data_IF_176152607669
#
_entry.id   IF_176152607669
#
_cell.length_a   1.000
_cell.length_b   1.000
_cell.length_c   1.000
_cell.angle_alpha   90.00
_cell.angle_beta   90.00
_cell.angle_gamma   90.00
#
_symmetry.space_group_name_H-M   'P 1'
#
loop_
_entity.id
_entity.type
_entity.pdbx_description
1 polymer ?
#
# COMPACT_ATOMS: atom_id res chain seq x y z
N UNK A 1 -6.70 -18.00 7.74
CA UNK A 1 -7.36 -16.38 7.94
C UNK A 1 -8.44 -16.68 6.66
N UNK A 2 -9.64 -16.57 7.19
CA UNK A 2 -10.40 -16.51 6.13
C UNK A 2 -10.91 -14.94 5.63
N UNK A 3 -10.21 -14.23 4.53
CA UNK A 3 -10.05 -12.42 4.22
C UNK A 3 -11.20 -12.53 3.96
N UNK A 4 -11.96 -11.71 4.23
CA UNK A 4 -13.62 -11.02 3.62
C UNK A 4 -12.72 -10.54 2.50
N UNK A 5 -12.99 -11.13 1.35
CA UNK A 5 -12.85 -9.99 0.02
C UNK A 5 -13.24 -8.70 0.02
N UNK A 6 -12.52 -7.57 -0.78
CA UNK A 6 -12.69 -6.35 -0.79
C UNK A 6 -14.17 -6.35 -1.69
N UNK A 7 -14.66 -7.20 -2.33
CA UNK A 7 -15.73 -8.05 -3.14
C UNK A 7 -17.36 -7.47 -1.91
N UNK A 8 -16.85 -8.25 -1.04
CA UNK A 8 -17.71 -8.58 0.58
C UNK A 8 -18.24 -7.08 0.87
N UNK A 9 -16.86 -6.59 1.65
CA UNK A 9 -16.98 -5.13 2.06
C UNK A 9 -18.17 -4.12 0.92
N UNK A 10 -17.90 -4.64 -0.31
CA UNK A 10 -18.54 -3.84 -1.67
C UNK A 10 -20.34 -4.17 -1.25
N UNK A 11 -20.36 -5.33 -1.18
CA UNK A 11 -21.77 -5.70 -1.05
C UNK A 11 -22.33 -5.28 -0.24
N UNK A 12 -21.90 -5.29 1.24
CA UNK A 12 -22.23 -5.35 2.83
C UNK A 12 -22.59 -3.63 2.36
N UNK A 13 -21.88 -2.89 1.79
CA UNK A 13 -21.87 -1.41 1.88
C UNK A 13 -23.22 -0.98 0.83
N UNK A 14 -23.11 -1.55 0.07
CA UNK A 14 -24.16 -1.32 -1.38
C UNK A 14 -25.31 -1.86 -0.03
N UNK A 15 -25.81 -2.75 -0.04
CA UNK A 15 -27.13 -3.21 1.36
C UNK A 15 -27.27 -1.91 2.56
N UNK A 16 -26.14 -1.51 2.81
CA UNK A 16 -26.28 -0.98 3.51
C UNK A 16 -26.86 0.77 3.05
N UNK A 17 -26.48 1.11 2.18
CA UNK A 17 -26.87 2.28 1.32
C UNK A 17 -28.62 1.98 0.75
N UNK A 18 -28.93 0.95 0.17
CA UNK A 18 -30.29 -0.23 -0.04
C UNK A 18 -31.40 0.52 1.19
N UNK A 19 -30.56 0.36 2.49
CA UNK A 19 -31.82 0.36 3.47
C UNK A 19 -31.69 1.34 3.92
N UNK A 20 -30.58 2.41 4.17
CA UNK A 20 -30.43 4.14 4.11
C UNK A 20 -30.96 5.04 3.40
N UNK A 21 -31.55 4.23 2.21
CA UNK A 21 -32.06 5.22 0.54
C UNK A 21 -32.10 6.40 0.04
N UNK A 22 -30.14 6.95 0.80
CA UNK A 22 -29.76 8.18 0.32
C UNK A 22 -28.29 8.08 0.37
N UNK A 23 -28.09 8.96 -0.66
CA UNK A 23 -26.31 8.71 -0.62
C UNK A 23 -25.95 10.49 -1.10
N UNK A 24 -24.66 10.63 -0.26
CA UNK A 24 -24.00 12.06 -0.73
C UNK A 24 -23.28 11.80 -1.74
N UNK A 25 -23.83 13.22 -2.46
CA UNK A 25 -22.85 13.42 -4.16
C UNK A 25 -22.02 14.55 -3.45
N UNK A 26 -20.84 14.35 -3.45
CA UNK A 26 -19.71 15.63 -3.30
C UNK A 26 -19.98 16.69 -4.73
N UNK A 27 -19.88 16.13 -5.72
CA UNK A 27 -20.56 16.48 -7.12
C UNK A 27 -21.44 17.94 -6.89
N UNK A 28 -22.46 17.88 -6.36
CA UNK A 28 -23.82 18.35 -6.01
C UNK A 28 -23.83 18.78 -4.80
N UNK A 29 -22.87 18.50 -3.57
CA UNK A 29 -22.85 18.82 -2.33
C UNK A 29 -24.10 18.25 -1.90
N UNK A 30 -24.56 17.62 -1.63
CA UNK A 30 -26.45 17.45 -1.10
C UNK A 30 -26.80 15.63 -1.33
N UNK A 31 -27.27 15.24 -0.05
CA UNK A 31 -27.79 13.95 -0.68
C UNK A 31 -29.09 13.46 -1.03
N UNK A 32 -28.78 12.84 -2.08
CA UNK A 32 -29.22 12.24 -3.04
C UNK A 32 -30.07 10.85 -3.03
N UNK A 33 -31.48 10.92 -4.12
CA UNK A 33 -31.73 8.89 -3.47
C UNK A 33 -31.10 8.24 -3.75
N UNK A 34 -30.42 7.05 -3.41
CA UNK A 34 -29.38 5.99 -3.74
C UNK A 34 -30.26 4.85 -4.84
N UNK A 35 -29.61 5.11 -5.74
CA UNK A 35 -30.80 3.56 -6.78
C UNK A 35 -29.16 2.48 -7.14
N UNK A 36 -29.74 1.20 -6.94
CA UNK A 36 -28.59 0.78 -6.70
C UNK A 36 -28.47 -0.27 -8.33
N UNK A 37 -29.14 0.21 -8.98
CA UNK A 37 -28.73 0.06 -10.80
C UNK A 37 -27.76 0.96 -11.26
N UNK A 38 -27.56 2.27 -10.29
CA UNK A 38 -27.05 3.41 -11.47
C UNK A 38 -25.47 3.11 -11.12
N UNK A 39 -24.79 3.25 -11.88
CA UNK A 39 -23.41 2.54 -11.55
C UNK A 39 -22.52 3.69 -11.24
N UNK A 40 -23.20 4.94 -11.24
CA UNK A 40 -22.14 6.01 -10.62
C UNK A 40 -22.33 5.92 -9.19
N UNK A 41 -23.66 5.80 -8.63
CA UNK A 41 -24.09 5.62 -7.22
C UNK A 41 -23.08 4.48 -6.49
N UNK A 42 -23.26 3.18 -7.13
CA UNK A 42 -22.44 2.10 -7.38
C UNK A 42 -20.97 2.75 -6.46
N UNK A 43 -20.64 3.28 -7.69
CA UNK A 43 -19.05 4.12 -7.94
C UNK A 43 -18.49 4.92 -6.83
N UNK A 44 -19.91 5.60 -6.03
CA UNK A 44 -19.21 6.48 -5.16
C UNK A 44 -19.81 5.81 -4.19
N UNK A 45 -20.34 5.09 -3.57
CA UNK A 45 -20.29 3.45 -2.31
C UNK A 45 -19.02 3.00 -2.47
N UNK A 46 -18.09 2.67 -4.01
CA UNK A 46 -17.03 1.88 -3.95
C UNK A 46 -15.72 3.04 -3.04
N UNK A 47 -16.09 4.37 -3.58
CA UNK A 47 -15.04 4.99 -3.44
C UNK A 47 -14.97 5.52 -1.94
N UNK A 48 -16.19 6.07 -1.71
CA UNK A 48 -16.50 5.66 0.15
C UNK A 48 -15.72 4.97 0.82
N UNK A 49 -16.19 3.54 0.68
CA UNK A 49 -15.68 2.62 1.23
C UNK A 49 -13.82 2.13 1.39
N UNK A 50 -13.13 2.74 0.39
CA UNK A 50 -11.71 2.56 -0.50
C UNK A 50 -10.89 3.57 0.44
N UNK A 51 -12.15 4.96 0.31
CA UNK A 51 -11.51 6.00 1.15
C UNK A 51 -11.62 5.96 2.67
N UNK A 52 -12.73 5.20 3.09
CA UNK A 52 -12.64 4.69 4.72
C UNK A 52 -11.50 3.63 5.30
N UNK A 53 -11.09 2.84 4.41
CA UNK A 53 -10.29 1.60 4.49
C UNK A 53 -8.73 2.28 4.20
N UNK A 54 -8.23 3.48 3.66
CA UNK A 54 -7.32 4.29 3.45
C UNK A 54 -7.24 4.60 4.73
N UNK A 55 -8.37 5.74 4.99
CA UNK A 55 -7.72 6.22 6.21
C UNK A 55 -7.80 5.49 7.49
N UNK A 56 -8.42 4.78 7.74
CA UNK A 56 -8.59 3.80 8.65
C UNK A 56 -7.01 3.01 8.95
N UNK A 57 -6.55 2.28 7.70
CA UNK A 57 -5.03 1.71 7.76
C UNK A 57 -3.69 2.86 7.47
N UNK A 58 -3.75 3.87 7.06
CA UNK A 58 -3.16 4.81 6.78
C UNK A 58 -2.93 5.61 7.76
N UNK A 59 -3.72 5.88 7.95
CA UNK A 59 -3.81 7.07 9.34
C UNK A 59 -3.90 6.49 11.03
N UNK A 60 -5.28 5.73 10.98
CA UNK A 60 -5.67 5.62 12.17
C UNK A 60 -5.21 4.61 12.77
N UNK A 61 -4.83 3.34 12.25
CA UNK A 61 -3.71 2.29 12.83
C UNK A 61 -2.67 2.29 12.73
N UNK A 62 -2.13 3.15 11.82
CA UNK A 62 -0.37 3.75 11.56
C UNK A 62 0.17 4.17 12.93
N UNK A 63 -0.80 5.57 13.38
CA UNK A 63 -0.54 6.88 14.40
C UNK A 63 -1.03 6.06 15.50
N UNK A 64 -1.86 4.83 15.51
CA UNK A 64 -1.92 3.83 17.15
C UNK A 64 -1.08 2.79 17.16
N UNK A 65 -0.08 2.55 15.86
CA UNK A 65 1.03 1.25 16.38
C UNK A 65 2.27 2.22 16.52
N UNK A 66 2.08 3.03 15.95
CA UNK A 66 3.80 4.17 16.10
C UNK A 66 3.56 4.91 17.51
N UNK A 67 2.75 5.50 18.15
CA UNK A 67 2.27 5.84 19.36
C UNK A 67 3.07 4.59 20.26
N UNK A 68 2.14 3.84 19.83
CA UNK A 68 2.10 2.08 20.94
C UNK A 68 3.69 2.13 21.20
N UNK A 69 4.27 1.97 20.28
CA UNK A 69 6.02 1.27 19.83
C UNK A 69 6.62 2.76 20.85
N UNK A 70 6.25 4.10 20.44
CA UNK A 70 6.95 5.21 21.08
C UNK A 70 7.33 5.05 22.77
N UNK A 71 5.59 4.73 22.96
CA UNK A 71 5.76 4.93 24.68
C UNK A 71 6.24 3.06 25.15
N UNK A 72 6.42 2.67 24.24
CA UNK A 72 6.76 0.48 24.65
C UNK A 72 8.83 1.30 24.56
N UNK A 73 9.04 1.84 23.95
CA UNK A 73 10.68 2.63 23.81
C UNK A 73 11.01 3.44 24.84
N UNK A 74 10.02 3.98 25.21
CA UNK A 74 10.25 5.15 26.50
C UNK A 74 10.58 3.91 27.79
N UNK A 75 9.29 3.63 27.85
CA UNK A 75 9.47 2.61 29.15
C UNK A 75 10.07 1.17 29.36
N UNK A 76 10.89 0.86 28.02
CA UNK A 76 11.46 -0.49 28.06
C UNK A 76 12.54 -0.40 27.70
N UNK A 77 13.00 0.76 26.80
CA UNK A 77 14.14 1.10 25.63
C UNK A 77 14.26 0.30 24.72
N UNK A 78 14.97 0.88 23.74
CA UNK A 78 13.80 0.05 22.21
C UNK A 78 14.67 -1.16 21.75
N UNK A 79 16.03 -1.60 22.81
CA UNK A 79 15.98 -3.41 22.67
C UNK A 79 14.71 -4.16 23.12
N UNK A 80 13.69 -3.85 24.10
CA UNK A 80 12.72 -4.25 24.66
C UNK A 80 11.26 -3.93 24.03
N UNK A 81 11.08 -2.96 22.88
CA UNK A 81 9.88 -2.67 23.03
C UNK A 81 9.61 -3.14 21.60
N UNK A 82 10.21 -3.91 21.06
CA UNK A 82 10.23 -5.16 20.23
C UNK A 82 9.75 -4.38 18.65
N UNK A 83 8.61 -5.06 17.61
CA UNK A 83 8.65 -4.18 16.32
C UNK A 83 7.82 -3.31 16.06
N UNK A 84 8.25 -2.13 15.72
CA UNK A 84 7.41 -1.25 14.73
C UNK A 84 6.76 -1.27 14.13
N UNK A 85 4.76 -1.85 14.18
CA UNK A 85 4.42 -2.29 13.44
C UNK A 85 3.82 -1.18 12.14
N UNK A 86 3.86 -0.21 12.73
CA UNK A 86 3.83 1.06 11.94
C UNK A 86 4.18 1.28 10.70
N UNK A 87 5.98 1.14 10.57
CA UNK A 87 6.19 0.44 9.37
C UNK A 87 5.81 -0.89 8.42
N UNK A 88 5.37 -1.61 8.78
CA UNK A 88 4.60 -2.74 8.18
C UNK A 88 3.22 -2.27 7.51
N UNK A 89 3.02 -1.10 8.11
CA UNK A 89 0.94 -0.67 7.35
C UNK A 89 1.77 0.49 6.14
N UNK A 90 2.63 1.23 6.49
CA UNK A 90 2.76 2.15 5.58
C UNK A 90 3.55 2.02 4.29
N UNK A 91 4.25 0.56 4.68
CA UNK A 91 4.96 -0.36 3.13
C UNK A 91 4.16 -0.95 2.76
N UNK A 92 2.90 -1.53 3.68
CA UNK A 92 1.94 -2.66 3.21
C UNK A 92 2.50 -3.96 3.22
N UNK A 93 3.86 -4.28 3.66
CA UNK A 93 4.32 -5.74 3.81
C UNK A 93 5.24 -5.81 5.19
N UNK A 94 5.41 -7.21 5.36
CA UNK A 94 6.08 -7.41 6.58
C UNK A 94 7.65 -8.06 5.81
N UNK A 95 7.92 -8.12 4.32
CA UNK A 95 9.33 -7.99 3.93
C UNK A 95 10.04 -6.98 4.31
N UNK A 96 10.78 -6.92 4.69
CA UNK A 96 11.89 -5.85 5.18
C UNK A 96 13.03 -5.73 3.87
N UNK A 97 12.82 -6.76 3.21
CA UNK A 97 13.84 -6.39 2.02
C UNK A 97 12.86 -5.69 0.81
N UNK A 98 11.47 -5.66 0.41
CA UNK A 98 10.43 -4.88 0.05
C UNK A 98 10.35 -3.35 0.92
N UNK A 99 10.31 -3.11 2.00
CA UNK A 99 10.53 -2.05 2.47
C UNK A 99 12.00 -1.34 2.06
N UNK A 100 13.26 -1.93 1.72
CA UNK A 100 14.29 -1.52 1.92
C UNK A 100 14.00 -0.73 0.08
N UNK A 101 13.88 -2.00 -1.00
CA UNK A 101 13.74 -1.49 -1.91
C UNK A 101 13.05 -0.41 -1.84
N UNK A 102 11.83 -0.19 -1.39
CA UNK A 102 10.67 0.94 -1.60
C UNK A 102 11.12 2.14 -1.03
N UNK A 103 11.95 2.27 0.08
CA UNK A 103 13.62 3.34 0.85
C UNK A 103 13.98 3.98 -0.58
N UNK A 104 14.73 3.34 -1.57
CA UNK A 104 15.47 3.72 -2.71
C UNK A 104 14.06 4.75 -3.41
N UNK A 105 12.47 4.62 -3.29
CA UNK A 105 12.11 5.22 -4.26
C UNK A 105 11.58 3.54 -5.40
N UNK A 106 11.52 2.89 -5.14
CA UNK A 106 10.84 1.84 -5.97
C UNK A 106 9.11 1.76 -5.34
N UNK A 107 8.54 1.71 -6.29
CA UNK A 107 6.94 1.06 -5.51
C UNK A 107 6.92 -0.33 -5.03
N UNK A 108 5.80 -0.33 -4.40
CA UNK A 108 5.93 -1.90 -2.97
C UNK A 108 6.18 -3.02 -5.03
N UNK A 109 4.52 -2.81 -5.87
CA UNK A 109 4.70 -3.81 -6.43
C UNK A 109 6.26 -4.00 -7.32
N UNK A 110 7.46 -3.09 -7.93
CA UNK A 110 8.78 -3.18 -8.34
C UNK A 110 9.84 -3.71 -7.50
N UNK A 111 9.52 -3.34 -6.52
CA UNK A 111 10.08 -3.86 -5.42
C UNK A 111 9.89 -5.68 -5.15
N UNK A 112 8.43 -6.00 -5.17
CA UNK A 112 8.64 -7.40 -5.00
C UNK A 112 8.81 -8.36 -6.28
N UNK A 113 8.98 -7.87 -7.80
CA UNK A 113 8.97 -7.81 -8.94
C UNK A 113 10.67 -8.11 -9.07
N UNK A 114 11.45 -6.88 -8.16
CA UNK A 114 12.94 -7.30 -8.22
C UNK A 114 13.52 -8.70 -7.40
N UNK A 115 12.67 -8.54 -6.47
CA UNK A 115 12.77 -9.29 -5.35
C UNK A 115 12.79 -11.26 -5.97
N UNK A 116 11.56 -10.75 -6.69
CA UNK A 116 11.05 -12.37 -7.57
C UNK A 116 11.85 -12.99 -8.74
N UNK A 117 12.35 -12.06 -9.64
CA UNK A 117 13.02 -11.81 -11.18
C UNK A 117 14.39 -11.83 -10.75
N UNK A 118 14.87 -10.45 -9.91
CA UNK A 118 16.10 -10.24 -9.80
C UNK A 118 17.19 -10.33 -8.51
N UNK A 119 16.37 -11.24 -7.74
CA UNK A 119 17.66 -11.34 -6.90
C UNK A 119 18.75 -11.89 -6.57
N UNK A 120 19.20 -12.67 -7.67
CA UNK A 120 20.65 -12.51 -8.30
C UNK A 120 21.37 -11.73 -8.31
N UNK A 121 20.82 -10.31 -8.40
CA UNK A 121 21.37 -9.08 -8.49
C UNK A 121 21.18 -8.08 -8.03
N UNK A 122 20.53 -8.66 -6.11
CA UNK A 122 20.13 -7.65 -4.88
C UNK A 122 21.10 -8.59 -4.09
N UNK A 123 22.37 -7.84 -3.41
CA UNK A 123 23.19 -8.47 -2.38
C UNK A 123 22.76 -7.51 -1.44
N UNK A 124 21.88 -8.74 -0.35
CA UNK A 124 21.36 -8.02 1.39
C UNK A 124 22.50 -8.55 2.69
N UNK A 125 23.10 -7.94 3.49
CA UNK A 125 23.37 -8.31 4.73
C UNK A 125 22.02 -7.93 5.50
N UNK A 126 21.59 -9.28 6.07
CA UNK A 126 20.21 -9.16 6.96
C UNK A 126 19.35 -8.53 5.78
N UNK A 127 18.82 -8.03 6.28
CA UNK A 127 17.73 -7.21 5.27
C UNK A 127 17.92 -5.90 4.60
N UNK A 128 19.41 -4.81 5.02
CA UNK A 128 19.77 -3.89 4.32
C UNK A 128 20.31 -4.19 2.44
N UNK A 129 20.02 -3.06 2.10
CA UNK A 129 20.55 -3.37 0.51
C UNK A 129 21.83 -2.98 0.78
N UNK A 130 22.81 -3.62 0.28
CA UNK A 130 24.21 -3.52 0.18
C UNK A 130 24.85 -2.85 -1.36
N UNK A 131 23.83 -3.51 -2.38
CA UNK A 131 24.36 -3.73 -3.63
C UNK A 131 23.03 -4.28 -4.41
N UNK A 132 22.89 -3.05 -5.98
CA UNK A 132 22.02 -3.45 -7.16
C UNK A 132 22.83 -3.13 -8.25
N UNK A 133 22.95 -4.24 -8.41
CA UNK A 133 23.50 -4.45 -10.06
C UNK A 133 22.73 -3.86 -11.07
N UNK A 134 22.74 -2.39 -10.87
CA UNK A 134 21.87 -1.66 -11.85
C UNK A 134 22.28 -2.10 -13.53
N UNK A 135 23.41 -2.09 -13.76
CA UNK A 135 23.40 -2.63 -15.19
C UNK A 135 22.59 -3.89 -15.70
N UNK A 136 22.99 -4.84 -14.82
CA UNK A 136 22.58 -6.18 -15.19
C UNK A 136 20.90 -6.02 -15.18
N UNK A 137 20.06 -5.66 -14.47
CA UNK A 137 19.07 -5.63 -14.24
C UNK A 137 18.08 -4.32 -15.18
N UNK A 138 18.78 -3.29 -15.78
CA UNK A 138 18.30 -2.35 -16.70
C UNK A 138 19.10 -2.95 -18.21
N UNK A 139 19.35 -3.75 -18.45
CA UNK A 139 19.72 -4.30 -19.49
C UNK A 139 18.85 -5.74 -19.43
N UNK A 140 18.59 -6.75 -18.73
CA UNK A 140 17.32 -7.34 -18.61
C UNK A 140 16.11 -7.26 -18.67
N UNK A 141 15.98 -5.90 -18.00
CA UNK A 141 14.09 -5.34 -18.55
C UNK A 141 13.86 -4.57 -19.49
N UNK A 142 14.93 -5.47 -20.66
CA UNK A 142 14.72 -4.74 -22.11
C UNK A 142 13.19 -4.76 -22.51
N UNK A 143 12.45 -3.69 -22.71
CA UNK A 143 11.07 -3.55 -22.48
C UNK A 143 10.78 -1.97 -22.21
N UNK A 144 9.80 -1.36 -23.39
CA UNK A 144 9.01 -0.22 -22.61
C UNK A 144 7.79 -0.63 -21.82
N UNK A 145 8.14 -1.53 -20.72
CA UNK A 145 7.02 -1.92 -19.83
C UNK A 145 6.88 -1.04 -18.56
N UNK A 146 5.95 -0.93 -17.76
CA UNK A 146 6.13 -0.25 -16.61
C UNK A 146 7.01 -0.41 -15.80
N UNK A 147 7.56 -1.83 -15.36
CA UNK A 147 8.85 -1.95 -14.75
C UNK A 147 10.15 -1.23 -15.28
N UNK A 148 10.47 -0.75 -16.48
CA UNK A 148 11.79 -0.54 -16.78
C UNK A 148 11.57 0.88 -16.41
N UNK A 149 10.64 1.20 -16.95
CA UNK A 149 10.36 3.03 -16.95
C UNK A 149 10.18 3.48 -15.58
N UNK A 150 10.01 2.86 -14.37
CA UNK A 150 9.49 3.50 -13.35
C UNK A 150 11.14 2.99 -12.54
N UNK A 151 11.37 1.83 -12.86
CA UNK A 151 13.00 1.37 -12.38
C UNK A 151 14.44 2.91 -13.19
N UNK A 152 14.08 2.99 -14.27
CA UNK A 152 15.09 3.78 -14.30
C UNK A 152 14.28 5.41 -14.28
N UNK A 153 13.39 5.79 -13.79
CA UNK A 153 12.94 7.01 -13.13
C UNK A 153 13.80 7.22 -11.75
N UNK A 154 13.13 6.14 -10.74
CA UNK A 154 13.56 6.36 -9.19
C UNK A 154 15.37 6.56 -9.67
N UNK A 155 16.14 5.88 -10.42
CA UNK A 155 17.58 5.99 -10.66
C UNK A 155 18.30 6.57 -11.32
N UNK A 156 17.31 7.48 -11.98
CA UNK A 156 17.61 8.72 -12.90
C UNK A 156 18.92 7.96 -13.91
N UNK A 157 18.40 6.64 -14.52
CA UNK A 157 18.75 6.37 -16.09
C UNK A 157 18.87 7.15 -17.00
N UNK A 158 19.67 7.70 -17.67
CA UNK A 158 19.72 8.40 -18.85
C UNK A 158 19.43 7.41 -20.50
N UNK A 159 18.49 7.98 -21.07
CA UNK A 159 17.46 7.14 -22.42
C UNK A 159 18.80 6.44 -23.08
#
# INVERSE_FOLDING_TARGET
MTSTPLNLMVLNSLKHFDKKGEIWDESSRCLIPFKRQDKTHINMVINELITDIDHIVRFKLKNYFDNYFLLLTEKLGENYAGENWAEFLEYGTNDRRVMELQNIGFSRHLSLFLLDKYSNHLSFRGNDLIKLDIKAIASSLVGKNAEYEEFAEVLSLEP
#
